data_IF_190177220383
#
_entry.id   IF_190177220383
#
_cell.length_a   1.000
_cell.length_b   1.000
_cell.length_c   1.000
_cell.angle_alpha   90.00
_cell.angle_beta   90.00
_cell.angle_gamma   90.00
#
_symmetry.space_group_name_H-M   'P 1'
#
loop_
_entity.id
_entity.type
_entity.pdbx_description
1 polymer ?
#
# COMPACT_ATOMS: atom_id res chain seq x y z
N UNK A 1 5.22 -10.06 27.65
CA UNK A 1 4.60 -10.90 25.48
C UNK A 1 6.05 -10.77 24.66
N UNK A 2 6.97 -11.61 24.59
CA UNK A 2 7.86 -11.33 23.70
C UNK A 2 7.67 -10.36 22.17
N UNK A 3 8.55 -9.36 22.67
CA UNK A 3 8.74 -8.17 20.67
C UNK A 3 8.73 -8.95 19.93
N UNK A 4 8.06 -8.82 18.53
CA UNK A 4 8.12 -9.71 17.38
C UNK A 4 9.65 -9.62 17.15
N UNK A 5 10.02 -11.14 16.35
CA UNK A 5 11.70 -10.72 16.37
C UNK A 5 11.90 -10.33 14.92
N UNK A 6 11.95 -8.64 15.15
CA UNK A 6 12.39 -7.96 14.13
C UNK A 6 14.22 -8.17 14.06
N UNK A 7 14.31 -9.00 13.10
CA UNK A 7 15.83 -9.06 13.15
C UNK A 7 17.05 -8.35 12.16
N UNK A 8 15.41 -7.76 11.19
CA UNK A 8 16.54 -7.04 9.65
C UNK A 8 15.18 -6.17 9.51
N UNK A 9 15.38 -4.76 9.68
CA UNK A 9 14.83 -3.62 9.37
C UNK A 9 14.70 -2.79 10.41
N UNK A 10 13.14 -1.37 10.33
CA UNK A 10 13.36 -0.36 10.80
C UNK A 10 11.68 -0.33 11.61
N UNK A 11 11.99 -0.31 12.75
CA UNK A 11 10.40 0.28 13.45
C UNK A 11 9.99 1.50 14.40
N UNK A 12 9.33 2.41 13.90
CA UNK A 12 9.54 3.60 14.50
C UNK A 12 7.76 3.41 15.01
N UNK A 13 7.60 4.08 16.53
CA UNK A 13 6.52 4.54 17.11
C UNK A 13 6.36 5.96 17.26
N UNK A 14 5.33 6.44 17.47
CA UNK A 14 5.30 7.99 18.23
C UNK A 14 4.17 8.49 18.68
N UNK A 15 4.16 9.64 19.11
CA UNK A 15 2.65 10.24 19.89
C UNK A 15 2.97 11.41 19.75
N UNK A 16 1.84 11.93 18.93
CA UNK A 16 2.21 13.14 18.68
C UNK A 16 3.42 13.12 17.39
N UNK A 17 4.03 14.37 18.10
CA UNK A 17 5.39 14.50 17.45
C UNK A 17 6.69 13.91 18.42
N UNK A 18 6.54 13.32 19.91
CA UNK A 18 7.27 12.35 20.44
C UNK A 18 7.76 10.59 19.50
N UNK A 19 8.74 10.94 19.51
CA UNK A 19 9.75 9.64 18.94
C UNK A 19 9.79 8.73 20.13
N UNK A 20 8.97 7.68 20.30
CA UNK A 20 8.95 6.42 21.28
C UNK A 20 9.37 5.62 21.04
N UNK A 21 9.64 5.09 20.08
CA UNK A 21 10.62 3.88 19.54
C UNK A 21 11.11 3.95 18.34
N UNK A 22 12.65 4.13 18.53
CA UNK A 22 13.37 4.07 17.10
C UNK A 22 14.29 2.86 16.82
N UNK A 23 13.83 1.79 16.37
CA UNK A 23 14.51 0.67 15.90
C UNK A 23 14.90 0.50 14.93
N UNK A 24 16.72 0.22 14.37
CA UNK A 24 16.93 0.21 13.27
C UNK A 24 18.10 -1.13 13.16
N UNK A 25 17.64 -2.32 12.93
CA UNK A 25 18.16 -3.79 13.47
C UNK A 25 19.07 -4.44 12.03
N UNK A 26 19.40 -5.29 12.19
CA UNK A 26 20.28 -6.41 10.78
C UNK A 26 20.71 -5.77 9.98
N UNK A 27 20.81 -6.64 8.38
CA UNK A 27 21.24 -6.08 7.55
C UNK A 27 20.34 -6.07 6.75
N UNK A 28 20.79 -4.97 5.27
CA UNK A 28 19.67 -4.52 4.47
C UNK A 28 19.88 -5.39 3.38
N UNK A 29 20.99 -6.08 3.33
CA UNK A 29 21.43 -6.91 2.18
C UNK A 29 22.52 -7.91 3.32
N UNK A 30 22.29 -9.11 3.41
CA UNK A 30 22.53 -10.37 4.10
C UNK A 30 23.79 -11.02 3.04
N UNK A 31 23.70 -10.59 1.92
CA UNK A 31 25.01 -11.02 1.13
C UNK A 31 26.04 -10.28 1.38
N UNK A 32 25.65 -8.99 1.12
CA UNK A 32 27.12 -8.18 1.20
C UNK A 32 27.29 -7.51 2.64
N UNK A 33 26.32 -7.91 3.76
CA UNK A 33 26.52 -7.73 4.80
C UNK A 33 26.65 -6.48 4.97
N UNK A 34 25.68 -5.43 4.14
CA UNK A 34 25.15 -4.14 4.02
C UNK A 34 24.47 -3.85 5.55
N UNK A 35 24.46 -3.42 6.40
CA UNK A 35 23.37 -3.02 7.56
C UNK A 35 22.33 -1.90 6.88
N UNK A 36 21.45 -2.27 7.62
CA UNK A 36 20.14 -1.48 7.59
C UNK A 36 20.46 0.00 8.70
N UNK A 37 19.89 1.10 7.88
CA UNK A 37 20.14 2.38 8.23
C UNK A 37 19.15 2.86 8.42
N UNK A 38 18.61 4.46 8.65
CA UNK A 38 17.05 5.55 8.65
C UNK A 38 17.40 5.48 7.22
N UNK A 39 18.03 5.41 6.06
CA UNK A 39 17.88 6.15 5.05
C UNK A 39 17.52 4.09 3.86
N UNK A 40 17.63 3.29 5.02
CA UNK A 40 17.38 2.11 3.71
C UNK A 40 15.72 2.14 3.38
N UNK A 41 15.85 1.77 2.09
CA UNK A 41 14.46 1.82 1.09
C UNK A 41 13.93 0.62 1.94
N UNK A 42 12.64 0.16 1.68
CA UNK A 42 12.11 -1.29 1.53
C UNK A 42 10.69 -0.70 0.63
N UNK A 43 10.02 -2.38 0.45
CA UNK A 43 9.13 -2.36 -0.37
C UNK A 43 8.23 -2.76 0.85
N UNK A 44 7.20 -1.35 0.11
CA UNK A 44 6.14 -1.13 1.40
C UNK A 44 4.93 -2.40 0.75
N UNK A 45 4.77 -3.02 0.06
CA UNK A 45 3.99 -3.43 -0.48
C UNK A 45 2.65 -3.06 -0.71
N UNK A 46 1.60 -3.48 -0.46
CA UNK A 46 0.02 -3.27 0.05
C UNK A 46 -0.28 -1.59 0.41
N UNK A 47 0.77 -1.23 1.01
CA UNK A 47 0.84 0.14 1.83
C UNK A 47 0.43 0.86 0.08
N UNK A 48 1.04 0.58 -0.75
CA UNK A 48 1.14 1.22 -1.51
C UNK A 48 -0.29 1.76 -2.22
N UNK A 49 -1.21 0.86 -2.01
CA UNK A 49 -2.51 1.23 -2.73
C UNK A 49 -3.10 2.61 -1.53
N UNK A 50 -2.56 3.17 -0.48
CA UNK A 50 -3.19 4.22 0.10
C UNK A 50 -2.73 5.26 -0.43
N UNK A 51 -1.46 5.75 -1.47
CA UNK A 51 -0.68 6.74 -2.50
C UNK A 51 -1.72 6.25 -3.88
N UNK A 52 -2.29 5.18 -4.44
CA UNK A 52 -2.82 4.97 -5.69
C UNK A 52 -4.54 5.61 -5.25
N UNK A 53 -5.01 5.45 -3.80
CA UNK A 53 -6.06 6.14 -3.59
C UNK A 53 -5.87 7.39 -3.27
N UNK A 54 -5.09 8.62 -3.26
CA UNK A 54 -4.88 9.17 -2.87
C UNK A 54 -4.52 9.86 -4.37
N UNK A 55 -3.76 9.34 -5.01
CA UNK A 55 -3.88 9.82 -6.55
C UNK A 55 -4.64 10.08 -7.32
N UNK A 56 -6.32 8.91 -6.82
CA UNK A 56 -7.22 8.85 -7.37
C UNK A 56 -8.31 10.20 -7.29
N UNK A 57 -7.57 10.58 -5.79
CA UNK A 57 -8.45 11.38 -4.89
C UNK A 57 -8.14 12.83 -5.34
N UNK A 58 -6.89 13.11 -5.67
CA UNK A 58 -6.26 14.27 -6.31
C UNK A 58 -6.57 14.57 -7.45
N UNK A 59 -7.08 13.68 -8.27
CA UNK A 59 -7.34 13.96 -9.94
C UNK A 59 -9.09 14.06 -9.70
N UNK A 60 -9.79 13.68 -8.65
CA UNK A 60 -11.12 13.89 -8.26
C UNK A 60 -11.11 15.26 -7.80
N UNK A 61 -10.56 15.67 -6.98
CA UNK A 61 -10.53 17.20 -6.52
C UNK A 61 -10.38 17.82 -7.44
N UNK A 62 -9.39 17.99 -8.89
CA UNK A 62 -9.31 18.59 -9.71
C UNK A 62 -10.83 18.57 -10.68
N UNK A 63 -11.72 17.41 -10.49
CA UNK A 63 -12.78 17.14 -11.42
C UNK A 63 -11.99 17.00 -12.59
N UNK A 64 -10.67 15.99 -12.73
CA UNK A 64 -10.59 15.17 -13.94
C UNK A 64 -11.20 13.75 -13.94
N UNK A 65 -11.71 13.36 -12.91
CA UNK A 65 -12.53 12.01 -13.18
C UNK A 65 -13.30 11.82 -11.55
N UNK A 66 -14.22 10.86 -11.48
CA UNK A 66 -15.49 10.83 -10.65
C UNK A 66 -14.66 9.80 -9.82
N UNK A 67 -15.03 9.45 -8.82
CA UNK A 67 -15.14 7.91 -8.02
C UNK A 67 -16.52 7.07 -9.10
N UNK A 68 -17.39 7.76 -9.38
CA UNK A 68 -18.73 6.61 -10.16
C UNK A 68 -18.03 7.00 -11.46
N UNK A 69 -17.19 7.40 -12.15
CA UNK A 69 -16.85 6.89 -13.49
C UNK A 69 -16.37 5.42 -13.15
N UNK A 70 -17.24 4.71 -14.47
CA UNK A 70 -16.68 3.41 -15.08
C UNK A 70 -15.74 3.01 -15.52
N UNK A 71 -14.72 1.95 -14.71
CA UNK A 71 -13.35 2.05 -14.73
C UNK A 71 -12.84 1.68 -16.27
N UNK A 72 -13.76 1.64 -16.87
CA UNK A 72 -14.14 0.90 -18.66
C UNK A 72 -13.59 2.85 -19.28
N UNK A 73 -13.75 3.56 -18.56
CA UNK A 73 -13.73 4.87 -19.40
C UNK A 73 -12.02 5.13 -19.61
N UNK A 74 -11.18 4.70 -18.58
CA UNK A 74 -9.78 4.94 -18.23
C UNK A 74 -9.02 3.95 -18.71
N UNK A 75 -10.02 2.54 -19.16
CA UNK A 75 -8.90 1.66 -20.22
C UNK A 75 -8.97 1.63 -21.33
N UNK A 76 -7.85 1.11 -22.55
CA UNK A 76 -8.31 0.69 -23.68
C UNK A 76 -8.81 -0.74 -23.82
N UNK A 77 -9.70 -1.10 -24.39
CA UNK A 77 -10.61 -2.14 -25.17
C UNK A 77 -11.11 -2.72 -23.75
N UNK A 78 -11.90 -2.31 -22.78
CA UNK A 78 -12.27 -2.87 -21.84
C UNK A 78 -13.04 -3.81 -21.61
N UNK A 79 -12.98 -4.89 -21.11
CA UNK A 79 -13.83 -6.37 -21.52
C UNK A 79 -15.35 -5.92 -21.02
N UNK A 80 -16.56 -6.30 -21.61
CA UNK A 80 -17.84 -6.21 -21.08
C UNK A 80 -18.40 -6.23 -19.93
N UNK A 81 -17.75 -6.99 -19.23
CA UNK A 81 -17.77 -7.86 -17.70
C UNK A 81 -17.71 -6.90 -16.82
N UNK A 82 -16.58 -5.81 -17.11
CA UNK A 82 -16.00 -4.76 -16.36
C UNK A 82 -16.62 -3.29 -16.41
N UNK A 83 -18.02 -3.22 -17.02
CA UNK A 83 -19.29 -1.98 -17.52
C UNK A 83 -19.34 -1.39 -16.42
N UNK A 84 -19.95 -2.53 -15.68
CA UNK A 84 -20.37 -1.73 -14.00
C UNK A 84 -19.36 -1.51 -12.86
N UNK A 85 -17.82 -1.66 -13.34
CA UNK A 85 -17.36 -1.58 -12.13
C UNK A 85 -16.86 -0.20 -12.34
N UNK A 86 -17.10 0.88 -11.09
CA UNK A 86 -16.71 1.96 -10.95
C UNK A 86 -15.24 2.14 -10.35
N UNK A 87 -14.54 3.58 -10.30
CA UNK A 87 -13.32 3.77 -9.69
C UNK A 87 -13.64 3.40 -8.15
N UNK A 88 -14.61 3.53 -7.38
CA UNK A 88 -15.38 3.22 -5.90
C UNK A 88 -15.31 1.70 -5.64
N UNK A 89 -15.58 1.37 -6.40
CA UNK A 89 -15.89 -0.27 -6.25
C UNK A 89 -14.21 -1.07 -6.05
N UNK A 90 -12.93 -0.63 -7.25
CA UNK A 90 -11.87 -0.51 -7.27
C UNK A 90 -11.17 -0.27 -5.71
N UNK A 91 -11.53 1.26 -5.32
CA UNK A 91 -10.91 1.48 -3.75
C UNK A 91 -11.13 0.55 -2.92
N UNK A 92 -12.37 0.20 -2.94
CA UNK A 92 -13.14 -0.62 -1.92
C UNK A 92 -13.45 -1.86 -1.87
N UNK A 93 -12.26 -2.46 -2.74
CA UNK A 93 -12.50 -4.12 -3.03
C UNK A 93 -13.91 -4.51 -2.95
N UNK A 94 -14.72 -3.61 -3.87
CA UNK A 94 -16.04 -4.45 -3.82
C UNK A 94 -16.17 -4.50 -5.34
N UNK A 95 -15.78 -4.65 -6.58
CA UNK A 95 -15.80 -4.70 -7.70
C UNK A 95 -15.82 -5.96 -8.07
N UNK A 96 -15.50 -7.28 -7.15
CA UNK A 96 -15.81 -8.11 -8.00
C UNK A 96 -14.52 -8.83 -8.45
N UNK A 97 -13.82 -8.38 -8.50
CA UNK A 97 -12.33 -8.81 -9.46
C UNK A 97 -11.54 -9.78 -7.75
N UNK A 98 -11.01 -10.68 -8.42
CA UNK A 98 -10.52 -11.50 -7.59
C UNK A 98 -8.80 -10.94 -7.76
N UNK A 99 -8.49 -11.91 -6.37
CA UNK A 99 -6.53 -11.18 -5.58
C UNK A 99 -5.39 -12.52 -6.72
N UNK A 100 -4.01 -12.50 -6.19
CA UNK A 100 -3.28 -12.85 -6.99
C UNK A 100 -3.51 -14.41 -7.42
N UNK A 101 -4.84 -15.17 -6.46
CA UNK A 101 -4.41 -16.14 -6.14
C UNK A 101 -5.71 -16.80 -7.51
N UNK A 102 -6.66 -15.98 -7.68
CA UNK A 102 -7.66 -16.36 -8.67
C UNK A 102 -6.98 -16.07 -10.57
N UNK A 103 -5.99 -15.64 -10.55
CA UNK A 103 -5.25 -15.13 -11.43
C UNK A 103 -4.14 -15.99 -11.77
N UNK A 104 -3.83 -17.56 -11.92
CA UNK A 104 -2.75 -18.32 -11.85
C UNK A 104 -1.69 -18.09 -13.00
N UNK A 105 -2.49 -17.53 -14.31
CA UNK A 105 -1.29 -17.02 -15.47
C UNK A 105 -1.10 -15.61 -15.36
N UNK A 106 -0.91 -15.31 -14.21
CA UNK A 106 -0.43 -13.68 -13.86
C UNK A 106 0.90 -14.78 -13.04
N UNK A 107 2.47 -14.30 -13.75
CA UNK A 107 3.88 -13.94 -12.82
C UNK A 107 3.92 -12.71 -12.41
N UNK A 108 3.46 -13.00 -11.34
CA UNK A 108 4.00 -11.95 -10.10
C UNK A 108 5.59 -11.10 -10.22
N UNK A 109 6.38 -12.15 -10.18
CA UNK A 109 8.01 -11.90 -10.61
C UNK A 109 8.33 -11.27 -11.62
N UNK A 110 7.73 -11.84 -12.95
CA UNK A 110 8.37 -12.11 -14.39
C UNK A 110 7.56 -10.78 -14.77
N UNK A 111 8.22 -10.64 -16.01
CA UNK A 111 7.85 -8.66 -16.56
C UNK A 111 6.95 -9.03 -16.94
N UNK A 112 5.80 -7.75 -17.50
CA UNK A 112 4.82 -8.54 -18.11
C UNK A 112 4.27 -7.15 -19.22
N UNK A 113 3.65 -7.48 -20.04
CA UNK A 113 3.08 -6.16 -20.98
C UNK A 113 2.37 -5.64 -20.00
N UNK A 114 1.37 -4.45 -20.06
CA UNK A 114 0.66 -3.95 -19.90
C UNK A 114 -0.96 -4.14 -20.06
N UNK A 115 -1.18 -4.27 -21.61
CA UNK A 115 -2.27 -4.77 -21.86
C UNK A 115 -2.24 -6.53 -22.06
N UNK A 116 -1.60 -7.06 -22.37
CA UNK A 116 -1.29 -8.62 -21.84
C UNK A 116 -1.66 -8.74 -20.06
N UNK A 117 -1.22 -8.17 -19.31
CA UNK A 117 -1.87 -7.85 -17.82
C UNK A 117 -3.53 -7.61 -17.53
N UNK A 118 -3.64 -6.72 -18.63
CA UNK A 118 -5.10 -6.50 -18.34
C UNK A 118 -6.14 -7.79 -19.29
N UNK A 119 -5.18 -8.37 -20.07
CA UNK A 119 -6.13 -9.47 -21.12
C UNK A 119 -6.18 -10.40 -19.97
N UNK A 120 -5.16 -10.95 -19.31
CA UNK A 120 -4.84 -12.12 -18.00
C UNK A 120 -6.10 -11.72 -17.18
N UNK A 121 -5.96 -10.87 -16.64
CA UNK A 121 -7.33 -10.27 -15.69
C UNK A 121 -9.04 -10.39 -16.52
N UNK A 122 -8.59 -9.71 -17.65
CA UNK A 122 -10.00 -10.16 -18.29
C UNK A 122 -10.57 -11.60 -18.57
N UNK A 123 -9.55 -12.77 -18.62
CA UNK A 123 -9.88 -13.98 -18.94
C UNK A 123 -10.73 -14.45 -17.76
N UNK A 124 -10.57 -13.94 -16.55
CA UNK A 124 -11.35 -14.38 -15.04
C UNK A 124 -12.76 -13.59 -15.02
N UNK A 125 -13.72 -14.30 -14.87
CA UNK A 125 -15.17 -13.35 -14.60
C UNK A 125 -14.56 -13.01 -13.13
N UNK A 126 -15.40 -12.17 -13.13
CA UNK A 126 -16.02 -11.37 -11.44
C UNK A 126 -16.16 -12.95 -10.75
N UNK A 127 -15.69 -12.55 -9.26
CA UNK A 127 -16.69 -13.72 -7.95
C UNK A 127 -18.15 -13.43 -7.88
N UNK A 128 -18.56 -11.65 -7.91
CA UNK A 128 -19.53 -11.26 -7.98
C UNK A 128 -19.75 -10.23 -8.49
N UNK A 129 -20.92 -9.52 -8.65
CA UNK A 129 -21.32 -8.27 -9.17
C UNK A 129 -21.08 -7.51 -8.48
N UNK A 130 -20.46 -5.93 -8.96
CA UNK A 130 -20.12 -4.85 -8.36
C UNK A 130 -20.99 -4.24 -7.45
N UNK A 131 -20.46 -4.13 -6.01
CA UNK A 131 -21.11 -3.43 -5.02
C UNK A 131 -21.68 -5.07 -4.22
N UNK A 132 -21.86 -6.12 -4.54
CA UNK A 132 -22.40 -7.13 -3.84
C UNK A 132 -21.83 -7.78 -2.80
N UNK A 133 -20.76 -7.65 -2.79
CA UNK A 133 -19.73 -8.11 -1.72
C UNK A 133 -18.08 -7.35 -1.50
N UNK A 134 -17.26 -8.25 -1.01
CA UNK A 134 -15.87 -7.56 -0.35
C UNK A 134 -14.82 -8.59 -1.00
N UNK A 135 -13.93 -8.55 -1.71
CA UNK A 135 -13.00 -9.30 -1.91
C UNK A 135 -11.74 -8.61 -2.12
N UNK A 136 -10.77 -8.95 -1.16
CA UNK A 136 -9.38 -7.87 -1.39
C UNK A 136 -8.75 -8.46 -3.07
N UNK A 137 -8.49 -7.20 -3.14
CA UNK A 137 -8.33 -7.01 -5.13
C UNK A 137 -6.72 -6.36 -4.98
N UNK A 138 -5.60 -6.91 -5.26
CA UNK A 138 -4.54 -6.10 -5.89
C UNK A 138 -4.74 -5.90 -7.20
N UNK A 139 -5.37 -6.91 -8.27
CA UNK A 139 -5.49 -6.56 -9.59
C UNK A 139 -6.17 -5.25 -9.61
N UNK A 140 -7.43 -4.79 -8.76
CA UNK A 140 -8.03 -3.44 -8.80
C UNK A 140 -7.35 -2.60 -8.46
N UNK A 141 -6.40 -2.23 -7.94
CA UNK A 141 -5.50 -1.51 -7.52
C UNK A 141 -4.20 -1.24 -8.97
N UNK A 142 -4.05 -1.87 -9.40
CA UNK A 142 -3.51 -1.81 -11.15
C UNK A 142 -4.56 -1.20 -12.13
N UNK A 143 -5.68 -1.74 -12.17
CA UNK A 143 -6.35 -0.82 -12.83
C UNK A 143 -6.92 0.51 -12.28
N UNK A 144 -6.63 1.18 -11.36
CA UNK A 144 -6.77 2.09 -10.34
C UNK A 144 -5.35 3.44 -11.07
N UNK A 145 -4.26 2.33 -10.66
CA UNK A 145 -3.04 2.97 -11.46
C UNK A 145 -3.10 3.32 -12.96
N UNK A 146 -3.31 2.47 -13.45
CA UNK A 146 -3.96 2.98 -15.35
C UNK A 146 -4.98 3.69 -15.62
N UNK A 147 -5.77 3.80 -14.13
CA UNK A 147 -6.34 5.16 -14.41
C UNK A 147 -6.24 6.35 -14.43
N UNK A 148 -5.53 6.35 -13.45
CA UNK A 148 -4.65 7.51 -13.18
C UNK A 148 -3.84 8.26 -14.07
N UNK A 149 -2.91 6.81 -15.16
CA UNK A 149 -1.63 7.16 -16.04
C UNK A 149 -2.74 7.47 -17.20
N UNK A 150 -3.44 7.03 -17.47
CA UNK A 150 -4.80 8.24 -18.42
C UNK A 150 -5.32 9.09 -17.95
N UNK A 151 -5.87 9.33 -16.59
CA UNK A 151 -6.38 10.53 -16.74
C UNK A 151 -5.56 11.54 -16.18
N UNK A 152 -4.24 11.33 -15.86
CA UNK A 152 -3.02 12.64 -15.78
C UNK A 152 -2.37 12.58 -16.84
N UNK A 153 -2.60 11.84 -17.82
CA UNK A 153 -1.99 11.56 -19.26
C UNK A 153 -0.38 11.72 -19.37
N UNK A 154 0.28 11.01 -18.20
CA UNK A 154 1.69 10.83 -17.78
C UNK A 154 1.93 9.66 -16.98
N UNK A 155 2.96 8.50 -17.18
CA UNK A 155 3.57 7.99 -16.20
C UNK A 155 2.93 7.82 -14.72
N UNK A 156 2.16 6.89 -13.95
CA UNK A 156 1.96 6.51 -12.87
C UNK A 156 2.89 7.10 -11.88
N UNK A 157 3.89 6.53 -12.13
CA UNK A 157 5.69 6.41 -10.84
C UNK A 157 5.52 8.51 -11.24
N UNK A 158 5.53 8.87 -12.09
CA UNK A 158 6.02 10.08 -12.40
C UNK A 158 4.71 10.71 -11.32
N UNK A 159 3.59 10.64 -11.88
CA UNK A 159 2.49 11.51 -11.16
C UNK A 159 3.04 10.98 -9.35
N UNK A 160 3.21 10.58 -8.86
CA UNK A 160 3.18 9.80 -7.54
C UNK A 160 4.15 10.40 -6.81
N UNK A 161 5.45 10.58 -8.01
CA UNK A 161 6.92 11.78 -7.30
C UNK A 161 6.37 12.83 -7.33
N UNK A 162 5.89 13.94 -8.73
CA UNK A 162 5.45 15.48 -8.43
C UNK A 162 4.36 15.62 -7.50
N UNK A 163 2.92 14.56 -7.35
CA UNK A 163 2.10 15.08 -6.69
C UNK A 163 1.62 14.49 -5.43
N UNK A 164 2.21 13.42 -4.83
CA UNK A 164 2.12 12.71 -4.30
C UNK A 164 3.45 12.70 -3.09
N UNK A 165 5.08 12.42 -3.12
CA UNK A 165 6.20 12.38 -2.62
C UNK A 165 6.78 13.53 -2.77
N UNK A 166 6.59 15.14 -3.44
CA UNK A 166 7.46 15.97 -3.37
C UNK A 166 7.00 16.96 -2.42
N UNK A 167 5.18 17.11 -2.69
CA UNK A 167 4.26 17.92 -1.66
C UNK A 167 4.42 17.64 -0.34
N UNK A 168 5.12 16.04 -0.22
CA UNK A 168 5.07 15.94 1.13
C UNK A 168 6.48 16.16 2.10
N UNK A 169 7.37 15.73 1.06
CA UNK A 169 8.63 15.96 1.63
C UNK A 169 9.35 14.01 1.37
N UNK A 170 8.57 13.43 0.58
CA UNK A 170 8.86 11.95 0.99
C UNK A 170 10.49 11.96 0.06
N UNK A 171 11.42 12.36 -0.26
CA UNK A 171 12.58 12.09 -0.70
C UNK A 171 13.46 11.01 -0.74
N UNK A 172 12.77 9.71 0.27
CA UNK A 172 13.39 8.44 0.28
C UNK A 172 12.55 7.96 -0.62
N UNK A 173 11.51 8.22 -1.24
CA UNK A 173 10.17 7.55 -1.55
C UNK A 173 10.32 7.12 -3.65
N UNK A 174 9.87 6.24 -3.94
CA UNK A 174 9.38 6.40 -5.34
C UNK A 174 8.71 4.88 -5.69
N UNK A 175 8.33 4.78 -6.70
CA UNK A 175 7.19 3.71 -7.24
C UNK A 175 8.31 2.99 -8.49
N UNK A 176 8.06 1.96 -8.26
CA UNK A 176 8.52 1.11 -9.32
C UNK A 176 9.42 -0.08 -9.07
N UNK A 177 10.85 -0.25 -10.32
CA UNK A 177 11.32 -1.02 -10.28
C UNK A 177 12.49 -0.33 -9.20
N UNK A 178 13.49 -1.20 -8.86
CA UNK A 178 14.30 -0.54 -7.72
C UNK A 178 15.80 -0.63 -8.20
N UNK A 179 15.73 -0.17 -9.58
CA UNK A 179 16.98 -0.21 -11.25
C UNK A 179 18.94 0.01 -10.28
N UNK A 180 18.98 -0.88 -9.36
CA UNK A 180 20.44 -0.89 -8.78
C UNK A 180 20.77 0.79 -7.94
N UNK A 181 19.67 1.05 -7.34
CA UNK A 181 19.67 1.81 -6.36
C UNK A 181 20.42 1.46 -4.84
N UNK A 182 21.60 1.58 -4.91
CA UNK A 182 22.47 0.82 -3.45
C UNK A 182 22.16 1.01 -2.14
N UNK A 183 20.96 1.94 -2.15
CA UNK A 183 20.43 1.83 -0.32
C UNK A 183 18.98 1.10 -0.09
N UNK A 184 18.82 0.17 -1.26
CA UNK A 184 17.23 -0.77 -1.40
C UNK A 184 17.79 -1.75 -0.24
N UNK A 185 17.01 -2.35 0.48
CA UNK A 185 17.21 -3.44 1.47
C UNK A 185 16.84 -5.04 0.18
N UNK A 186 17.29 -5.83 0.33
CA UNK A 186 16.95 -7.04 -0.38
C UNK A 186 16.25 -7.83 0.35
N UNK A 187 15.38 -8.52 -0.10
CA UNK A 187 14.24 -9.33 0.29
C UNK A 187 14.75 -10.71 0.75
N UNK A 188 14.61 -11.41 1.75
CA UNK A 188 14.84 -12.41 2.28
C UNK A 188 13.72 -13.65 2.96
N UNK A 189 14.00 -15.08 2.78
CA UNK A 189 13.53 -15.43 3.28
C UNK A 189 14.02 -16.66 3.95
N UNK A 190 13.85 -16.58 5.38
CA UNK A 190 15.72 -17.06 6.02
C UNK A 190 16.52 -16.43 5.78
N UNK A 191 17.36 -17.25 5.10
CA UNK A 191 18.85 -16.93 4.54
C UNK A 191 19.45 -16.70 3.00
N UNK A 192 17.32 -17.07 2.29
CA UNK A 192 17.67 -16.91 1.09
C UNK A 192 17.06 -15.79 0.51
N UNK A 193 18.04 -15.50 -0.41
CA UNK A 193 17.72 -13.92 -1.08
C UNK A 193 16.21 -14.32 -1.75
N UNK A 194 15.17 -13.66 -2.29
CA UNK A 194 14.06 -13.87 -2.73
C UNK A 194 14.12 -12.68 -3.82
N UNK A 195 13.71 -13.38 -5.14
CA UNK A 195 13.25 -12.39 -6.32
C UNK A 195 12.29 -11.16 -5.71
N UNK A 196 12.35 -9.74 -6.35
CA UNK A 196 11.31 -8.91 -6.30
C UNK A 196 10.29 -9.24 -7.03
N UNK A 197 8.98 -8.89 -6.64
CA UNK A 197 8.00 -8.62 -7.25
C UNK A 197 8.27 -7.56 -8.78
N UNK A 198 7.45 -8.34 -9.67
CA UNK A 198 7.18 -7.13 -11.00
C UNK A 198 6.99 -5.53 -10.26
N UNK A 199 7.33 -4.54 -10.51
CA UNK A 199 6.56 -3.68 -9.29
C UNK A 199 6.27 -2.61 -10.39
N UNK A 200 6.93 -3.02 -11.75
CA UNK A 200 6.63 -1.64 -12.65
C UNK A 200 5.30 -1.84 -13.38
N UNK A 201 4.53 -3.12 -13.58
CA UNK A 201 3.67 -3.06 -13.95
C UNK A 201 2.68 -4.14 -13.44
N UNK A 202 2.86 -5.23 -12.74
CA UNK A 202 2.21 -6.51 -12.05
C UNK A 202 1.81 -5.48 -10.95
N UNK A 203 2.78 -5.28 -10.00
CA UNK A 203 1.98 -4.79 -8.92
C UNK A 203 1.74 -3.47 -8.98
N UNK A 204 1.98 -2.54 -10.11
CA UNK A 204 2.07 -1.08 -10.02
C UNK A 204 0.05 -0.43 -9.62
N UNK A 205 1.01 0.55 -8.37
CA UNK A 205 -0.69 0.78 -7.43
C UNK A 205 -0.75 -0.16 -6.30
N UNK A 206 -0.14 -1.77 -6.14
CA UNK A 206 -0.84 -2.53 -5.94
C UNK A 206 0.46 -2.74 -4.50
N UNK A 207 1.32 -2.65 -4.90
CA UNK A 207 2.46 -3.04 -3.92
C UNK A 207 3.74 -2.48 -4.33
N UNK A 208 4.07 -1.48 -5.61
CA UNK A 208 4.80 -0.63 -6.22
C UNK A 208 5.73 0.22 -5.44
N UNK A 209 6.04 0.61 -4.04
CA UNK A 209 6.51 1.77 -3.47
C UNK A 209 7.27 1.30 -3.05
N UNK A 210 8.67 2.03 -2.89
CA UNK A 210 10.21 1.84 -1.75
C UNK A 210 9.82 3.08 -0.96
N UNK A 211 10.18 3.05 0.20
CA UNK A 211 9.63 3.82 1.27
C UNK A 211 10.99 3.67 2.60
N UNK A 212 11.09 4.68 3.46
CA UNK A 212 11.92 4.95 3.89
C UNK A 212 10.94 5.12 5.47
N UNK A 213 11.49 4.38 6.34
CA UNK A 213 10.37 4.73 7.17
C UNK A 213 9.82 5.56 7.77
N UNK A 214 11.30 6.86 8.23
CA UNK A 214 10.82 8.51 8.08
C UNK A 214 9.57 8.71 6.97
N UNK A 215 9.66 8.76 5.88
CA UNK A 215 8.75 8.88 4.97
C UNK A 215 7.22 7.85 4.97
N UNK A 216 7.40 6.75 5.28
CA UNK A 216 6.30 6.14 5.64
C UNK A 216 5.87 6.90 7.02
N UNK A 217 6.09 7.20 8.08
CA UNK A 217 5.83 8.05 9.08
C UNK A 217 5.30 9.35 8.62
N UNK A 218 5.61 10.04 7.41
CA UNK A 218 5.21 11.39 7.00
C UNK A 218 4.29 11.26 6.09
N UNK A 219 3.94 10.24 5.28
CA UNK A 219 2.62 10.01 4.83
C UNK A 219 1.36 9.50 5.77
N UNK A 220 1.50 8.91 7.08
CA UNK A 220 0.65 8.97 8.28
C UNK A 220 0.41 10.31 8.61
N UNK A 221 0.73 11.13 8.58
CA UNK A 221 0.62 13.04 8.66
C UNK A 221 -0.71 12.90 7.68
N UNK A 222 -1.26 12.25 6.23
CA UNK A 222 -2.06 12.75 5.58
C UNK A 222 -3.82 12.47 6.46
N UNK A 223 -3.60 11.14 6.76
CA UNK A 223 -4.89 11.21 7.46
C UNK A 223 -5.11 11.90 8.66
N UNK A 224 -3.84 11.87 9.14
CA UNK A 224 -3.63 12.85 10.59
C UNK A 224 -3.65 14.29 10.61
N UNK A 225 -3.62 15.12 9.68
CA UNK A 225 -3.55 16.67 9.42
C UNK A 225 -4.00 17.22 8.21
N UNK A 226 -4.65 16.23 7.02
CA UNK A 226 -5.08 16.84 5.86
C UNK A 226 -3.97 17.00 5.34
N UNK A 227 -3.14 16.63 5.25
CA UNK A 227 -1.82 17.38 4.33
C UNK A 227 -2.39 16.44 2.91
N UNK A 228 -1.93 17.20 1.70
CA UNK A 228 -2.25 16.68 0.75
C UNK A 228 -3.28 16.91 -0.31
N UNK A 229 -4.46 16.14 0.31
CA UNK A 229 -5.88 16.33 0.21
C UNK A 229 -6.75 17.11 1.06
N UNK A 230 -7.62 17.71 0.98
CA UNK A 230 -8.62 18.25 1.23
C UNK A 230 -9.38 17.55 2.25
N UNK A 231 -9.52 17.90 3.69
CA UNK A 231 -10.33 17.43 4.62
C UNK A 231 -11.43 16.41 4.43
N UNK A 232 -12.27 16.69 3.45
CA UNK A 232 -13.23 16.08 3.29
C UNK A 232 -12.74 14.61 2.32
N UNK A 233 -11.58 14.82 1.33
CA UNK A 233 -11.28 13.48 1.04
C UNK A 233 -10.60 12.92 1.72
N UNK A 234 -9.93 13.26 2.52
CA UNK A 234 -9.43 12.42 4.18
C UNK A 234 -10.48 11.60 4.66
N UNK A 235 -11.48 12.21 5.06
CA UNK A 235 -12.53 11.74 5.82
C UNK A 235 -12.77 10.82 5.12
N UNK A 236 -13.42 10.95 3.26
CA UNK A 236 -13.70 10.01 2.01
C UNK A 236 -12.84 8.52 2.51
N UNK A 237 -11.88 9.35 2.57
CA UNK A 237 -10.46 7.88 2.54
C UNK A 237 -10.60 6.93 3.73
N UNK A 238 -10.36 7.40 4.79
CA UNK A 238 -10.59 6.60 6.20
C UNK A 238 -11.83 6.45 6.40
N UNK A 239 -13.32 6.62 5.59
CA UNK A 239 -14.78 6.37 5.94
C UNK A 239 -14.46 4.82 5.95
N UNK A 240 -15.09 3.96 6.58
CA UNK A 240 -15.84 2.62 6.77
C UNK A 240 -16.62 2.31 5.40
N UNK A 241 -16.43 2.35 3.88
CA UNK A 241 -16.77 2.04 3.39
C UNK A 241 -17.71 0.67 2.95
N UNK A 242 -17.17 -0.53 2.90
CA UNK A 242 -17.38 -1.70 2.61
C UNK A 242 -16.64 -2.88 3.93
N UNK A 243 -17.51 -3.60 4.71
CA UNK A 243 -17.18 -4.35 5.83
C UNK A 243 -16.14 -5.30 5.04
N UNK A 244 -14.79 -5.95 6.07
CA UNK A 244 -14.16 -6.61 5.60
C UNK A 244 -14.46 -8.43 5.80
N UNK A 245 -15.76 -8.39 6.26
CA UNK A 245 -16.21 -9.70 7.41
C UNK A 245 -15.38 -9.90 8.98
N UNK A 246 -14.87 -9.38 8.96
CA UNK A 246 -14.20 -9.07 10.18
C UNK A 246 -14.99 -8.27 11.57
N UNK A 247 -15.34 -8.69 12.66
CA UNK A 247 -16.15 -7.75 13.40
C UNK A 247 -15.60 -6.61 13.93
N UNK A 248 -16.36 -5.09 13.51
CA UNK A 248 -15.54 -4.14 13.32
C UNK A 248 -15.12 -3.41 12.45
N UNK A 249 -14.53 -4.37 11.33
CA UNK A 249 -13.46 -3.92 10.39
C UNK A 249 -14.17 -3.57 9.09
N UNK A 250 -13.69 -2.62 8.68
CA UNK A 250 -13.99 -1.89 7.07
C UNK A 250 -12.92 -1.49 6.32
N UNK A 251 -13.18 -1.41 5.43
CA UNK A 251 -12.40 -0.87 4.23
C UNK A 251 -12.43 0.28 3.38
N UNK A 252 -11.33 1.29 3.42
CA UNK A 252 -11.91 2.89 3.25
C UNK A 252 -11.79 2.73 1.68
N UNK A 253 -10.42 3.99 1.31
CA UNK A 253 -9.97 3.67 0.45
C UNK A 253 -8.37 3.40 0.32
N UNK A 254 -7.95 2.46 0.21
CA UNK A 254 -6.74 1.91 0.50
C UNK A 254 -5.83 1.83 1.87
N UNK A 255 -7.25 1.33 3.25
CA UNK A 255 -7.28 1.73 4.39
C UNK A 255 -7.98 0.79 4.98
N UNK A 256 -7.57 -0.44 6.00
CA UNK A 256 -8.51 -0.89 6.79
C UNK A 256 -8.67 0.09 7.64
N UNK A 257 -10.04 -0.21 8.54
CA UNK A 257 -10.53 1.29 9.54
C UNK A 257 -11.32 0.39 10.14
N UNK A 258 -11.04 0.74 11.55
CA UNK A 258 -11.52 -0.39 12.39
C UNK A 258 -10.84 -0.36 13.43
N UNK A 259 -10.36 -1.35 14.75
CA UNK A 259 -10.24 -1.31 16.21
C UNK A 259 -8.77 -2.53 15.68
N UNK A 260 -8.05 -2.32 16.37
CA UNK A 260 -6.34 -2.49 16.45
C UNK A 260 -6.02 -2.32 17.42
N UNK A 261 -5.92 -3.52 17.82
CA UNK A 261 -5.48 -3.87 19.39
C UNK A 261 -6.81 -3.27 20.52
N UNK A 262 -7.47 -3.34 20.14
CA UNK A 262 -8.92 -2.52 20.78
C UNK A 262 -9.04 -1.93 21.00
N UNK A 263 -8.29 -0.67 20.08
CA UNK A 263 -8.27 1.21 20.18
C UNK A 263 -8.84 1.77 18.27
N UNK A 264 -9.08 2.63 18.24
CA UNK A 264 -9.97 3.36 16.87
C UNK A 264 -8.18 3.51 15.86
N UNK A 265 -8.57 2.84 14.62
CA UNK A 265 -7.08 3.31 13.99
C UNK A 265 -7.75 3.04 12.47
N UNK A 266 -6.70 3.50 11.60
CA UNK A 266 -6.85 3.05 10.09
C UNK A 266 -5.01 2.68 10.29
N UNK A 267 -5.17 1.51 9.31
CA UNK A 267 -4.04 0.61 8.80
C UNK A 267 -4.18 0.11 7.49
N UNK A 268 -2.49 -0.31 7.40
CA UNK A 268 -2.97 -1.52 6.48
C UNK A 268 -1.27 -2.19 6.85
N UNK A 269 -1.34 -3.32 6.54
CA UNK A 269 -0.39 -4.16 6.22
C UNK A 269 0.04 -4.41 5.22
N UNK A 270 1.53 -4.63 4.74
CA UNK A 270 2.25 -5.32 3.31
C UNK A 270 3.14 -6.48 3.37
N UNK A 271 2.67 -7.32 2.20
CA UNK A 271 3.36 -8.51 1.62
C UNK A 271 3.71 -8.64 0.62
N UNK A 272 5.22 -8.22 0.37
CA UNK A 272 5.66 -8.99 -0.97
C UNK A 272 6.38 -9.72 -0.49
N UNK A 273 7.13 -10.38 -1.69
CA UNK A 273 8.08 -11.58 -1.76
C UNK A 273 9.73 -10.79 -0.53
N UNK A 274 9.62 -11.38 0.58
CA UNK A 274 10.66 -11.21 1.17
C UNK A 274 10.50 -9.88 2.15
N UNK A 275 9.73 -9.26 2.19
CA UNK A 275 9.25 -7.89 2.79
C UNK A 275 8.00 -8.11 3.21
N UNK A 276 7.91 -7.51 4.63
CA UNK A 276 6.45 -7.33 5.47
C UNK A 276 7.11 -5.67 5.91
N UNK A 277 6.25 -5.06 5.71
CA UNK A 277 5.39 -3.81 6.24
C UNK A 277 4.47 -3.42 7.21
N UNK A 278 4.27 -2.60 8.16
CA UNK A 278 2.68 -2.18 8.87
C UNK A 278 2.86 -1.05 9.06
N UNK A 279 1.61 -0.14 8.87
CA UNK A 279 1.66 1.22 8.94
C UNK A 279 -0.01 1.19 9.49
N UNK A 280 -0.06 2.30 10.90
CA UNK A 280 -0.97 2.65 11.71
C UNK A 280 -1.38 4.23 12.20
N UNK A 281 -2.13 4.56 12.09
CA UNK A 281 -2.78 5.41 12.85
C UNK A 281 -3.60 5.30 13.70
N UNK A 282 -3.60 5.73 15.36
CA UNK A 282 -4.66 5.57 16.08
C UNK A 282 -4.97 6.98 16.55
N UNK A 283 -5.86 7.40 16.26
CA UNK A 283 -6.52 9.01 16.16
C UNK A 283 -6.25 8.89 17.99
N UNK A 284 -7.49 8.68 18.74
CA UNK A 284 -7.61 8.66 20.40
C UNK A 284 -6.51 8.85 20.75
N UNK A 285 -5.24 8.08 20.52
CA UNK A 285 -4.10 8.81 21.35
C UNK A 285 -3.12 9.18 20.69
N UNK A 286 -3.66 9.42 19.19
CA UNK A 286 -2.57 9.96 18.16
C UNK A 286 -0.89 9.47 18.37
N UNK A 287 -1.05 8.15 18.05
CA UNK A 287 0.34 6.91 17.98
C UNK A 287 0.00 6.62 16.45
N UNK A 288 1.26 6.52 15.88
CA UNK A 288 1.64 6.19 14.51
C UNK A 288 2.66 5.39 14.88
N UNK A 289 2.23 4.27 14.63
CA UNK A 289 3.37 2.97 14.16
C UNK A 289 3.29 2.93 12.88
N UNK A 290 4.86 2.23 12.44
CA UNK A 290 5.53 1.91 11.24
C UNK A 290 6.64 1.05 11.48
N UNK A 291 6.07 -0.03 10.85
CA UNK A 291 7.39 -1.36 10.34
C UNK A 291 7.52 -1.35 9.09
N UNK A 292 9.45 -1.56 8.93
CA UNK A 292 9.76 -1.96 7.75
C UNK A 292 10.59 -2.80 7.99
N UNK A 293 10.58 -3.89 7.26
CA UNK A 293 11.36 -5.68 6.95
C UNK A 293 11.43 -6.12 5.71
N UNK A 294 12.50 -6.47 5.92
CA UNK A 294 13.37 -7.07 4.43
C UNK A 294 12.83 -8.92 5.07
N UNK A 295 12.32 -9.16 5.71
CA UNK A 295 12.40 -10.86 6.29
C UNK A 295 10.39 -11.24 6.07
N UNK A 296 10.53 -12.12 5.57
CA UNK A 296 9.41 -13.12 5.47
C UNK A 296 8.96 -13.37 6.55
N UNK A 297 9.58 -13.74 7.52
CA UNK A 297 8.98 -14.69 8.99
C UNK A 297 8.45 -13.91 10.01
N UNK A 298 8.73 -12.26 9.88
CA UNK A 298 8.26 -11.17 10.70
C UNK A 298 6.31 -11.68 10.87
N UNK A 299 5.59 -11.19 11.74
CA UNK A 299 4.17 -10.88 11.71
C UNK A 299 4.19 -9.50 11.94
N UNK A 300 3.85 -8.64 10.73
CA UNK A 300 3.69 -7.53 10.79
C UNK A 300 2.72 -6.51 12.00
N UNK A 301 1.51 -7.79 12.44
CA UNK A 301 0.70 -6.75 13.22
C UNK A 301 1.01 -7.38 14.57
N UNK A 302 1.99 -8.17 14.77
CA UNK A 302 2.45 -8.40 16.48
C UNK A 302 3.20 -7.11 16.58
N UNK A 303 3.48 -6.31 16.30
CA UNK A 303 4.38 -5.04 17.00
C UNK A 303 3.40 -3.91 17.34
N UNK A 304 1.51 -4.33 16.99
CA UNK A 304 0.47 -3.80 18.13
C UNK A 304 0.57 -3.82 19.23
N UNK A 305 1.02 -5.12 19.65
CA UNK A 305 1.53 -5.18 21.16
C UNK A 305 2.27 -4.07 22.12
N UNK A 306 2.88 -3.07 21.29
CA UNK A 306 3.80 -2.28 21.58
C UNK A 306 3.06 -0.36 21.83
N UNK A 307 1.58 -0.69 21.24
CA UNK A 307 0.74 0.47 21.39
C UNK A 307 0.04 0.67 22.74
N UNK A 308 -0.19 -0.67 23.72
CA UNK A 308 -0.37 -0.49 24.82
C UNK A 308 0.89 -0.04 26.10
N UNK A 309 1.68 -0.28 25.54
CA UNK A 309 2.98 0.03 26.81
C UNK A 309 2.89 1.48 26.87
N UNK A 310 2.84 2.23 28.10
CA UNK A 310 3.22 3.40 28.43
C UNK A 310 4.68 3.97 28.62
N UNK A 311 5.49 2.63 28.52
CA UNK A 311 6.94 2.67 28.96
C UNK A 311 7.82 2.78 27.39
N UNK A 312 8.47 4.00 27.52
CA UNK A 312 9.74 4.04 26.37
C UNK A 312 10.73 2.77 26.37
N UNK A 313 10.64 2.24 26.02
CA UNK A 313 11.56 0.75 25.55
C UNK A 313 12.73 0.85 24.75
#
# INVERSE_FOLDING_TARGET
>A
MSTPSLERGVLLLTRGDELLVDRVVGAADETSGRPCTPATRFQIASISKQMAAAAVLLLAERGVLRLTDPVSRWLPDPPPQWSGITLHHLLTHTSGLGHWEEYPAVDICGPAEPDDLLGRFAAVPPLFPPGAGWHYSSPGYVLLARAVERAADRPYAGFLAEEVFAPLGMTGSFAGAGDGRPDLAVGHEGSRTVPSWDLATVSMGAGDIWCTAADLLTWLDVPRRSRLLTPASVAAMTAPHAPTGRPGEAYGYGWFVGPLAGRRAVHHSGDNGGYKAFAAWLPDSDQRLVLLANQAEVDPVAVTSLLGSDRAV
#
